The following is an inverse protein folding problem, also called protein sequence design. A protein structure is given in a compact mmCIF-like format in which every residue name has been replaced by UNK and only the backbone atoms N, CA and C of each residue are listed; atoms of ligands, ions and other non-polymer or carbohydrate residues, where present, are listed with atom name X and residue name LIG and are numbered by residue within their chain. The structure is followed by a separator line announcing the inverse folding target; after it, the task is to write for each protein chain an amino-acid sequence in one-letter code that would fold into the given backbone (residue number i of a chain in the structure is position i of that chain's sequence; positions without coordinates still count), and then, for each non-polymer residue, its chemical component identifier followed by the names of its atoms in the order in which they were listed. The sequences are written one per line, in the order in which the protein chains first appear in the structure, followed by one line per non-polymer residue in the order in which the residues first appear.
data_IF_896589823877
#
_entry.id   IF_896589823877
#
_cell.length_a   1.000
_cell.length_b   1.000
_cell.length_c   1.000
_cell.angle_alpha   90.00
_cell.angle_beta   90.00
_cell.angle_gamma   90.00
#
_symmetry.space_group_name_H-M   'P 1'
#
loop_
_entity.id
_entity.type
_entity.pdbx_description
1 polymer ?
#
# COMPACT_ATOMS: atom_id res chain seq x y z
N UNK A 1 29.10 37.99 19.66
CA UNK A 1 27.82 37.90 19.05
C UNK A 1 27.97 37.96 17.09
N UNK A 2 29.00 38.37 16.75
CA UNK A 2 29.13 38.52 14.91
C UNK A 2 29.27 37.03 14.29
N UNK A 3 29.75 35.92 15.64
CA UNK A 3 30.51 34.77 15.15
C UNK A 3 29.42 33.70 15.80
N UNK A 4 28.26 33.79 16.67
CA UNK A 4 27.38 33.36 16.36
C UNK A 4 25.98 33.14 15.81
N UNK A 5 25.99 34.72 15.12
CA UNK A 5 25.42 34.99 13.79
C UNK A 5 25.97 34.27 12.47
N UNK A 6 26.87 34.16 12.41
CA UNK A 6 27.64 33.28 11.44
C UNK A 6 27.70 31.45 11.49
N UNK A 7 27.40 30.90 13.04
CA UNK A 7 27.10 29.67 13.09
C UNK A 7 26.00 29.21 12.71
N UNK A 8 24.67 30.54 13.42
CA UNK A 8 23.38 29.96 13.07
C UNK A 8 23.14 30.35 11.85
N UNK A 9 23.68 31.46 11.16
CA UNK A 9 23.19 31.50 9.49
C UNK A 9 23.81 30.42 8.81
N UNK A 10 24.97 29.16 9.09
CA UNK A 10 25.77 28.34 8.47
C UNK A 10 24.96 27.33 8.85
N UNK A 11 24.23 27.25 10.06
CA UNK A 11 23.52 26.30 10.36
C UNK A 11 22.02 26.19 9.93
N UNK A 12 21.43 27.19 9.85
CA UNK A 12 20.33 27.52 8.59
C UNK A 12 20.42 26.98 7.47
N UNK A 13 21.68 27.33 6.85
CA UNK A 13 22.04 27.13 5.31
C UNK A 13 22.62 25.65 5.46
N UNK A 14 22.86 25.15 6.22
CA UNK A 14 22.96 23.57 6.33
C UNK A 14 21.79 22.93 6.83
N UNK A 15 20.66 23.09 7.37
CA UNK A 15 19.54 22.82 7.26
C UNK A 15 18.60 22.86 6.02
N UNK A 16 19.47 23.75 4.61
CA UNK A 16 18.80 24.46 4.11
C UNK A 16 19.28 23.26 2.66
N UNK A 17 20.13 22.98 2.72
CA UNK A 17 21.44 22.22 2.04
C UNK A 17 21.11 20.48 1.95
N UNK A 18 20.33 20.08 2.79
CA UNK A 18 20.07 18.20 2.84
C UNK A 18 18.39 18.28 1.79
N UNK A 19 18.63 18.64 0.91
CA UNK A 19 17.27 18.33 -0.49
C UNK A 19 17.67 17.07 -1.00
N UNK A 20 17.59 16.04 -0.24
CA UNK A 20 17.66 14.44 -0.69
C UNK A 20 16.59 14.16 -1.94
N UNK A 21 16.84 13.96 -3.29
CA UNK A 21 16.21 13.57 -4.40
C UNK A 21 15.25 12.87 -3.75
N UNK A 22 13.86 13.48 -3.57
CA UNK A 22 12.93 12.30 -3.63
C UNK A 22 12.44 11.47 -4.70
N UNK A 23 12.39 10.50 -4.94
CA UNK A 23 12.14 9.35 -5.72
C UNK A 23 13.29 9.32 -7.12
N UNK A 24 13.95 8.47 -6.47
CA UNK A 24 15.05 8.36 -7.64
C UNK A 24 14.90 7.53 -9.16
N UNK A 25 13.91 6.18 -8.78
CA UNK A 25 13.26 5.67 -10.06
C UNK A 25 11.99 5.79 -10.13
N UNK A 26 11.32 6.70 -11.32
CA UNK A 26 9.98 6.51 -11.27
C UNK A 26 9.71 5.83 -12.91
N UNK A 27 8.41 4.82 -12.81
CA UNK A 27 8.32 4.18 -14.18
C UNK A 27 6.81 4.24 -14.40
N UNK A 28 6.09 4.40 -15.73
CA UNK A 28 4.79 3.97 -15.78
C UNK A 28 5.12 3.08 -17.40
N UNK A 29 4.00 1.99 -17.01
CA UNK A 29 4.28 1.84 -18.03
C UNK A 29 2.33 1.39 -18.77
N UNK A 30 2.28 1.05 -19.84
CA UNK A 30 1.37 1.09 -20.39
C UNK A 30 1.11 0.05 -21.74
N UNK A 31 0.43 -1.50 -21.15
CA UNK A 31 0.23 -2.22 -22.21
C UNK A 31 -1.34 -2.06 -22.68
N UNK A 32 -1.95 -1.84 -22.41
CA UNK A 32 -3.70 -1.53 -23.07
C UNK A 32 -3.84 -0.11 -22.53
N UNK A 33 -4.17 0.62 -23.50
CA UNK A 33 -4.18 1.90 -23.15
C UNK A 33 -5.81 2.11 -23.01
N UNK A 34 -6.79 1.21 -23.10
CA UNK A 34 -8.18 1.41 -23.17
C UNK A 34 -8.81 1.18 -21.58
N UNK A 35 -7.63 0.51 -21.27
CA UNK A 35 -7.95 -0.15 -19.45
C UNK A 35 -9.10 -1.11 -19.08
N UNK A 36 -9.47 -2.11 -20.79
CA UNK A 36 -10.10 -3.55 -20.86
C UNK A 36 -9.27 -4.53 -19.98
N UNK A 37 -7.92 -4.01 -20.01
CA UNK A 37 -7.28 -5.15 -19.61
C UNK A 37 -6.74 -4.71 -17.43
N UNK A 38 -7.22 -5.35 -16.93
CA UNK A 38 -7.01 -5.22 -15.65
C UNK A 38 -5.72 -4.95 -14.79
N UNK A 39 -4.68 -5.65 -15.46
CA UNK A 39 -3.19 -5.31 -15.23
C UNK A 39 -2.74 -4.66 -16.76
N UNK A 40 -3.08 -3.71 -17.56
CA UNK A 40 -2.59 -2.80 -18.83
C UNK A 40 -1.98 -1.42 -18.44
N UNK A 41 -2.42 -1.42 -17.34
CA UNK A 41 -1.92 0.15 -16.75
C UNK A 41 -0.92 0.22 -15.48
N UNK A 42 0.25 0.16 -15.33
CA UNK A 42 0.89 0.22 -13.88
C UNK A 42 2.17 1.49 -14.12
N UNK A 43 2.26 1.78 -12.81
CA UNK A 43 3.29 2.64 -12.19
C UNK A 43 4.04 2.41 -10.81
N UNK A 44 5.13 2.83 -10.76
CA UNK A 44 5.85 2.71 -9.78
C UNK A 44 6.97 3.65 -9.26
N UNK A 45 7.77 3.17 -8.09
CA UNK A 45 8.86 4.77 -8.09
C UNK A 45 9.74 3.65 -6.54
N UNK A 46 10.51 4.00 -6.85
CA UNK A 46 12.29 3.60 -5.72
C UNK A 46 12.35 5.00 -5.19
N UNK A 47 13.06 5.12 -4.40
CA UNK A 47 13.49 6.63 -3.15
C UNK A 47 14.61 5.90 -2.95
N UNK A 48 16.00 6.33 -2.87
CA UNK A 48 17.27 5.95 -1.88
C UNK A 48 17.40 7.17 -0.81
N UNK A 49 16.54 8.38 -0.99
CA UNK A 49 16.84 9.06 0.01
C UNK A 49 16.49 8.18 1.36
N UNK A 50 16.68 8.67 2.44
CA UNK A 50 16.31 8.51 4.32
C UNK A 50 14.88 9.04 4.69
N UNK A 51 14.36 10.08 3.48
CA UNK A 51 13.11 10.29 3.77
C UNK A 51 11.77 10.03 2.91
N UNK A 52 11.61 8.29 2.66
CA UNK A 52 11.04 7.76 1.69
C UNK A 52 9.69 9.06 1.55
N UNK A 53 8.62 8.98 2.43
CA UNK A 53 7.96 9.77 2.96
C UNK A 53 7.71 11.59 1.82
N UNK A 54 8.77 11.74 1.07
CA UNK A 54 8.64 12.70 0.84
C UNK A 54 8.75 12.90 -1.25
N UNK A 55 8.53 11.36 -1.85
CA UNK A 55 8.15 11.26 -2.35
C UNK A 55 6.33 10.47 -2.74
N UNK A 56 6.08 11.07 -3.10
CA UNK A 56 4.60 10.66 -3.39
C UNK A 56 4.29 10.32 -4.28
N UNK A 57 3.60 8.96 -3.95
CA UNK A 57 2.64 8.37 -4.88
C UNK A 57 1.10 8.20 -4.59
N UNK A 58 0.42 8.64 -5.95
CA UNK A 58 -1.08 8.71 -5.19
C UNK A 58 -1.80 7.99 -6.32
N UNK A 59 -2.69 7.39 -6.02
CA UNK A 59 -3.67 6.48 -6.94
C UNK A 59 -4.77 6.92 -6.74
N UNK A 60 -5.47 7.23 -7.44
CA UNK A 60 -6.88 7.67 -7.54
C UNK A 60 -7.82 6.86 -8.53
N UNK A 61 -8.37 5.63 -7.58
CA UNK A 61 -9.62 4.54 -7.72
C UNK A 61 -10.47 4.83 -8.33
N UNK A 62 -10.93 5.94 -8.00
CA UNK A 62 -12.00 6.75 -9.13
C UNK A 62 -12.35 7.14 -10.03
N UNK A 63 -10.89 8.24 -10.13
CA UNK A 63 -10.74 8.00 -11.91
C UNK A 63 -9.70 7.49 -12.41
N UNK A 64 -9.53 6.28 -12.37
CA UNK A 64 -8.49 5.84 -12.76
C UNK A 64 -7.05 5.88 -13.24
N UNK A 65 -6.11 7.49 -12.26
CA UNK A 65 -4.83 8.15 -12.90
C UNK A 65 -3.74 8.05 -11.51
N UNK A 66 -2.73 7.97 -11.63
CA UNK A 66 -1.42 7.73 -10.76
C UNK A 66 -0.75 9.14 -10.79
N UNK A 67 -0.40 9.66 -9.93
CA UNK A 67 1.18 10.56 -9.93
C UNK A 67 2.29 10.16 -9.05
N UNK A 68 3.21 10.19 -9.92
CA UNK A 68 4.39 9.72 -9.09
C UNK A 68 5.20 11.31 -8.68
N UNK A 69 5.24 11.76 -7.48
CA UNK A 69 6.19 13.04 -8.02
C UNK A 69 8.22 12.94 -6.89
N UNK A 70 8.52 13.67 -7.30
CA UNK A 70 10.11 13.52 -7.24
C UNK A 70 10.95 14.48 -7.54
N UNK A 71 12.21 14.43 -7.68
CA UNK A 71 12.51 16.05 -7.60
C UNK A 71 13.64 16.04 -6.49
N UNK A 72 14.53 17.16 -6.58
CA UNK A 72 15.65 17.75 -6.16
C UNK A 72 15.09 18.77 -5.04
N UNK A 73 13.88 19.51 -5.85
CA UNK A 73 13.17 20.67 -5.13
C UNK A 73 12.40 20.56 -3.73
N UNK A 74 12.29 21.83 -3.00
CA UNK A 74 12.26 21.45 -1.73
C UNK A 74 10.42 20.96 -1.33
N UNK A 75 10.11 20.46 -0.42
CA UNK A 75 8.57 20.10 -0.34
C UNK A 75 7.78 21.03 -0.20
N UNK A 76 7.31 21.91 0.04
CA UNK A 76 6.78 22.62 -0.05
C UNK A 76 5.93 23.11 -1.59
N UNK A 77 7.00 23.32 -2.33
CA UNK A 77 6.85 23.47 -4.08
C UNK A 77 6.51 22.32 -4.64
N UNK A 78 6.50 21.19 -3.89
CA UNK A 78 6.85 19.96 -4.37
C UNK A 78 5.00 19.63 -4.24
N UNK A 79 5.03 20.04 -2.92
CA UNK A 79 3.04 19.36 -2.49
C UNK A 79 1.98 20.51 -3.14
N UNK A 80 2.80 21.87 -3.68
CA UNK A 80 1.80 22.36 -4.70
C UNK A 80 1.85 21.86 -6.01
N UNK A 81 2.41 21.51 -6.44
CA UNK A 81 2.74 20.68 -7.71
C UNK A 81 1.83 19.72 -7.54
N UNK A 82 2.00 18.94 -6.96
CA UNK A 82 0.99 17.96 -6.68
C UNK A 82 -0.23 18.09 -6.80
N UNK A 83 -0.73 18.79 -5.76
CA UNK A 83 -2.14 19.46 -5.76
C UNK A 83 -2.77 19.71 -6.81
N UNK A 84 -1.92 20.85 -8.03
CA UNK A 84 -2.18 21.27 -9.39
C UNK A 84 -2.87 19.59 -10.09
N UNK A 85 -1.29 19.09 -10.31
CA UNK A 85 -1.55 18.18 -11.27
C UNK A 85 -2.53 17.05 -10.81
N UNK A 86 -3.29 16.99 -9.44
CA UNK A 86 -4.34 16.34 -9.49
C UNK A 86 -5.89 16.72 -10.04
N UNK A 87 -5.68 18.43 -9.73
CA UNK A 87 -6.80 19.32 -9.84
C UNK A 87 -7.26 19.15 -11.60
N UNK A 88 -6.02 19.19 -11.89
CA UNK A 88 -6.42 18.43 -13.60
C UNK A 88 -6.33 17.46 -14.45
N UNK A 89 -5.96 16.22 -13.77
CA UNK A 89 -6.36 15.25 -13.79
C UNK A 89 -8.01 14.43 -13.45
N UNK A 90 -8.45 14.90 -11.93
CA UNK A 90 -9.47 15.13 -11.66
C UNK A 90 -10.84 15.74 -12.58
N UNK A 91 -10.55 16.85 -13.13
CA UNK A 91 -11.20 18.07 -13.92
C UNK A 91 -11.38 17.61 -15.45
N UNK A 92 -10.57 16.35 -15.93
CA UNK A 92 -10.80 15.73 -16.85
C UNK A 92 -9.47 15.81 -17.85
N UNK A 93 -8.44 16.50 -17.45
CA UNK A 93 -7.46 16.75 -18.26
C UNK A 93 -6.96 15.54 -18.39
N UNK A 94 -5.82 15.74 -19.77
CA UNK A 94 -4.52 14.88 -19.72
C UNK A 94 -2.80 14.80 -19.07
N UNK A 95 -2.34 13.89 -19.28
CA UNK A 95 -1.59 13.61 -18.36
C UNK A 95 -0.21 14.49 -18.40
N UNK A 96 -0.41 15.20 -20.04
CA UNK A 96 0.96 16.43 -20.84
C UNK A 96 0.31 17.34 -19.64
N UNK A 97 -0.81 18.02 -19.90
CA UNK A 97 -1.36 18.73 -18.97
C UNK A 97 -0.94 18.80 -17.34
N UNK A 98 -1.94 17.74 -17.16
CA UNK A 98 -0.81 17.03 -15.73
C UNK A 98 0.74 17.61 -15.19
N UNK A 99 1.32 16.73 -16.33
CA UNK A 99 2.50 16.94 -15.44
C UNK A 99 3.49 18.24 -16.31
N UNK A 100 3.02 19.30 -17.04
CA UNK A 100 3.19 20.37 -16.94
C UNK A 100 3.20 21.42 -15.73
N UNK A 101 2.33 21.11 -14.67
CA UNK A 101 2.52 21.57 -13.84
C UNK A 101 3.83 22.18 -12.89
N UNK A 102 4.47 20.64 -13.18
CA UNK A 102 6.15 20.54 -12.80
C UNK A 102 6.51 21.57 -12.72
N UNK A 103 7.00 22.51 -14.39
CA UNK A 103 7.40 23.37 -14.63
C UNK A 103 7.61 24.70 -13.94
N UNK A 104 6.04 25.00 -13.10
CA UNK A 104 6.05 26.08 -12.74
C UNK A 104 6.87 26.06 -11.04
N UNK A 105 7.83 25.22 -10.80
CA UNK A 105 8.46 24.62 -9.70
C UNK A 105 9.97 24.09 -9.98
N UNK A 106 10.65 24.88 -9.30
CA UNK A 106 12.02 24.31 -9.09
C UNK A 106 12.53 23.07 -8.89
N UNK A 107 13.52 22.20 -9.50
CA UNK A 107 13.93 21.25 -8.89
C UNK A 107 12.51 20.14 -8.92
N UNK A 108 11.35 20.49 -9.27
CA UNK A 108 10.15 19.27 -8.88
C UNK A 108 10.22 18.61 -10.42
N UNK A 109 9.45 17.07 -10.15
CA UNK A 109 9.45 16.42 -11.23
C UNK A 109 7.92 15.71 -11.13
N UNK A 110 6.92 16.06 -12.19
CA UNK A 110 5.81 14.74 -12.08
C UNK A 110 5.45 13.93 -13.31
N UNK A 111 6.18 12.79 -12.68
CA UNK A 111 5.24 11.83 -13.52
C UNK A 111 4.12 11.59 -13.22
N UNK A 112 3.46 11.20 -14.07
CA UNK A 112 1.73 11.14 -14.19
C UNK A 112 0.92 10.35 -15.30
N UNK A 113 0.10 9.16 -15.14
CA UNK A 113 -0.53 8.96 -15.99
C UNK A 113 -1.72 8.12 -15.61
N UNK A 114 -2.54 8.27 -16.59
CA UNK A 114 -4.67 7.22 -16.58
C UNK A 114 -5.00 6.81 -17.73
N UNK A 115 -6.03 5.83 -17.40
CA UNK A 115 -6.50 5.21 -18.47
C UNK A 115 -7.35 6.29 -19.42
N UNK A 116 -7.01 6.20 -20.41
CA UNK A 116 -7.70 7.23 -21.65
C UNK A 116 -6.55 8.36 -21.78
N UNK A 117 -5.78 8.77 -20.36
CA UNK A 117 -4.84 10.43 -20.53
C UNK A 117 -3.84 10.35 -20.86
N UNK A 118 -3.37 8.97 -21.49
CA UNK A 118 -1.58 8.97 -21.45
C UNK A 118 -0.92 8.57 -20.40
N UNK A 119 0.31 8.87 -20.70
CA UNK A 119 1.54 9.49 -19.40
C UNK A 119 2.79 10.72 -20.03
N UNK A 120 2.97 11.16 -18.84
CA UNK A 120 3.89 12.00 -19.09
C UNK A 120 4.34 12.02 -17.57
N UNK A 121 5.61 12.96 -18.44
CA UNK A 121 6.79 13.54 -16.62
C UNK A 121 7.23 14.84 -17.70
N UNK A 122 7.08 15.98 -16.68
CA UNK A 122 7.35 17.06 -16.61
C UNK A 122 7.95 17.59 -15.48
N UNK A 123 9.35 19.15 -15.90
CA UNK A 123 10.17 19.58 -14.54
C UNK A 123 11.30 18.91 -15.04
N UNK A 124 12.11 18.48 -13.54
CA UNK A 124 13.54 18.20 -13.32
C UNK A 124 13.51 17.00 -13.79
N UNK A 125 13.73 15.85 -14.80
CA UNK A 125 13.93 14.75 -14.87
C UNK A 125 15.06 14.25 -15.92
N UNK A 126 15.55 13.46 -16.10
CA UNK A 126 16.03 12.67 -17.22
C UNK A 126 15.38 11.18 -17.50
N UNK A 127 14.43 10.96 -18.40
CA UNK A 127 14.06 9.82 -18.97
C UNK A 127 14.06 8.92 -20.05
N UNK A 128 13.91 7.68 -20.71
CA UNK A 128 13.29 7.80 -21.68
C UNK A 128 12.16 7.17 -22.17
N UNK A 129 11.62 7.96 -23.33
CA UNK A 129 10.10 7.35 -24.25
C UNK A 129 10.27 6.75 -24.65
N UNK A 130 9.61 5.46 -24.73
CA UNK A 130 9.34 3.86 -25.20
C UNK A 130 7.88 4.35 -25.60
N UNK A 131 7.60 3.74 -26.98
CA UNK A 131 5.96 3.75 -27.69
C UNK A 131 6.77 2.53 -28.41
N UNK A 132 5.32 1.92 -28.26
CA UNK A 132 5.55 0.53 -29.43
C UNK A 132 3.92 0.47 -30.28
N UNK A 133 4.21 0.31 -31.72
CA UNK A 133 3.61 0.74 -32.11
C UNK A 133 2.77 -0.71 -32.83
N UNK A 134 1.66 -0.81 -33.38
CA UNK A 134 0.91 -2.02 -33.39
C UNK A 134 2.08 -3.17 -34.28
N UNK A 135 2.30 -2.92 -35.24
CA UNK A 135 3.35 -3.38 -36.03
C UNK A 135 4.38 -4.19 -35.27
N UNK A 136 4.59 -4.17 -33.78
CA UNK A 136 5.58 -4.49 -32.91
C UNK A 136 7.01 -3.33 -33.10
N UNK A 137 6.85 -2.25 -33.76
CA UNK A 137 8.09 -1.76 -33.72
C UNK A 137 8.10 -0.94 -32.45
N UNK A 138 9.15 -1.20 -31.87
CA UNK A 138 9.67 -0.39 -30.47
C UNK A 138 10.95 0.61 -31.00
N UNK A 139 10.43 2.17 -30.61
CA UNK A 139 10.82 3.27 -30.49
C UNK A 139 11.68 3.37 -29.19
N UNK A 140 12.84 4.11 -28.23
CA UNK A 140 13.07 4.22 -27.19
C UNK A 140 14.02 5.80 -27.87
N UNK A 141 13.45 6.73 -26.91
CA UNK A 141 14.03 7.78 -27.24
C UNK A 141 13.97 8.91 -25.77
N UNK A 142 15.75 9.25 -25.76
CA UNK A 142 16.14 9.90 -24.59
C UNK A 142 15.25 10.93 -24.62
N UNK A 143 14.69 11.73 -23.45
CA UNK A 143 14.11 12.89 -22.88
C UNK A 143 14.57 13.37 -21.76
N UNK A 144 14.82 14.59 -21.41
CA UNK A 144 15.20 15.22 -20.87
C UNK A 144 14.75 16.91 -20.54
N UNK A 145 14.54 17.15 -19.04
CA UNK A 145 13.59 18.43 -18.97
C UNK A 145 12.57 18.75 -19.65
N UNK A 146 11.65 19.85 -18.87
CA UNK A 146 10.43 20.20 -19.99
C UNK A 146 9.36 19.10 -19.92
N UNK A 147 9.03 18.65 -20.83
CA UNK A 147 7.86 17.37 -20.92
C UNK A 147 8.31 16.41 -21.72
N UNK A 148 8.01 15.07 -21.34
CA UNK A 148 8.36 14.30 -22.08
C UNK A 148 6.52 13.43 -22.52
N UNK A 149 6.15 13.04 -22.96
CA UNK A 149 4.53 12.64 -23.54
C UNK A 149 4.49 10.88 -24.31
N UNK A 150 3.79 10.24 -23.69
CA UNK A 150 3.27 8.88 -24.28
C UNK A 150 1.82 9.78 -24.44
N UNK A 151 1.33 9.90 -25.39
CA UNK A 151 -0.17 10.43 -26.08
C UNK A 151 -1.27 9.52 -25.52
N UNK A 152 -2.45 9.76 -25.42
CA UNK A 152 -3.43 8.85 -24.64
C UNK A 152 -3.71 7.86 -26.01
N UNK A 153 -3.90 6.43 -25.90
CA UNK A 153 -4.64 5.85 -26.40
C UNK A 153 -3.49 4.92 -27.16
N UNK A 154 -1.72 5.30 -26.96
CA UNK A 154 -0.51 4.64 -27.05
C UNK A 154 0.07 3.80 -26.24
N UNK A 155 0.27 2.98 -26.90
CA UNK A 155 1.49 1.81 -25.86
C UNK A 155 2.41 2.37 -25.55
N UNK A 156 3.03 1.84 -24.80
CA UNK A 156 4.40 2.53 -23.93
C UNK A 156 4.94 2.55 -22.96
N UNK A 157 5.88 3.14 -22.25
CA UNK A 157 6.46 3.12 -21.27
C UNK A 157 7.44 5.06 -21.33
N UNK A 158 7.15 5.54 -19.99
CA UNK A 158 8.38 6.23 -19.11
C UNK A 158 8.85 6.05 -18.32
N UNK A 159 10.60 6.27 -18.05
CA UNK A 159 10.85 5.34 -17.37
C UNK A 159 12.15 6.50 -16.95
N UNK A 160 12.45 7.18 -15.40
CA UNK A 160 13.02 7.91 -15.17
C UNK A 160 14.22 6.72 -14.28
N UNK A 161 14.97 7.44 -14.00
CA UNK A 161 15.97 7.05 -13.26
C UNK A 161 17.34 7.82 -12.91
N UNK A 162 17.96 8.49 -11.67
CA UNK A 162 18.86 9.23 -11.47
C UNK A 162 19.87 8.43 -10.57
N UNK A 163 21.10 9.23 -10.95
CA UNK A 163 22.90 8.41 -9.81
C UNK A 163 22.25 9.18 -8.71
N UNK A 164 22.49 8.04 -7.93
CA UNK A 164 22.53 8.14 -6.55
C UNK A 164 24.04 7.60 -5.34
N UNK A 165 24.16 8.21 -4.48
CA UNK A 165 25.61 7.53 -3.80
C UNK A 165 25.21 5.84 -3.66
N UNK A 166 26.52 5.34 -4.70
CA UNK A 166 26.36 3.56 -4.67
C UNK A 166 25.17 3.35 -5.52
N UNK A 167 24.54 4.18 -6.93
CA UNK A 167 23.58 3.95 -7.79
C UNK A 167 24.63 4.87 -9.23
N UNK A 168 24.83 4.05 -10.20
CA UNK A 168 24.44 2.69 -10.38
C UNK A 168 25.48 1.62 -9.64
N UNK A 169 25.47 0.54 -9.21
CA UNK A 169 26.93 -0.98 -8.90
C UNK A 169 27.29 -1.16 -9.95
N UNK A 170 26.93 -0.67 -11.02
CA UNK A 170 27.76 -0.65 -12.30
C UNK A 170 26.98 0.15 -13.40
N UNK A 171 27.92 0.39 -14.61
CA UNK A 171 28.14 1.31 -15.36
C UNK A 171 27.04 3.49 -14.72
N UNK A 172 26.35 3.89 -15.77
CA UNK A 172 25.52 5.05 -15.56
C UNK A 172 24.36 4.78 -15.15
N UNK A 173 23.52 5.84 -14.61
CA UNK A 173 21.81 5.54 -14.52
C UNK A 173 21.62 5.59 -15.52
N UNK A 174 22.14 6.43 -17.06
CA UNK A 174 21.74 6.79 -17.91
C UNK A 174 21.80 5.28 -18.95
N UNK A 175 22.70 4.47 -18.49
CA UNK A 175 23.01 2.83 -19.40
C UNK A 175 21.87 2.00 -19.01
N UNK A 176 21.67 2.30 -17.62
CA UNK A 176 20.67 1.32 -16.75
C UNK A 176 18.88 1.43 -17.38
N UNK A 177 18.69 3.26 -17.20
CA UNK A 177 17.81 3.41 -18.15
C UNK A 177 17.51 3.11 -19.95
N UNK A 178 18.22 3.35 -19.85
CA UNK A 178 18.29 2.88 -21.57
C UNK A 178 17.68 1.40 -21.71
N UNK A 179 19.30 0.49 -21.34
CA UNK A 179 18.60 -0.78 -21.24
C UNK A 179 17.42 -1.33 -20.86
N UNK A 180 16.67 -1.02 -19.69
CA UNK A 180 15.61 -1.32 -19.01
C UNK A 180 14.64 -0.56 -20.10
N UNK A 181 14.78 0.26 -20.41
CA UNK A 181 13.60 1.34 -21.37
C UNK A 181 13.89 0.37 -22.68
N UNK A 182 14.62 -0.57 -23.35
CA UNK A 182 14.88 -1.15 -24.50
C UNK A 182 13.98 -2.93 -24.12
N UNK A 183 14.11 -3.39 -22.78
CA UNK A 183 13.40 -4.08 -21.92
C UNK A 183 12.22 -4.18 -21.99
N UNK A 184 11.40 -3.08 -21.43
CA UNK A 184 10.20 -2.82 -21.16
C UNK A 184 9.59 -2.63 -22.86
N UNK A 185 10.13 -1.71 -23.89
CA UNK A 185 9.68 -2.09 -24.53
C UNK A 185 9.31 -3.70 -25.80
N UNK A 186 10.59 -4.23 -25.37
CA UNK A 186 10.31 -6.00 -25.57
C UNK A 186 9.22 -6.44 -25.31
N UNK A 187 8.96 -6.37 -23.94
CA UNK A 187 7.98 -7.13 -23.07
C UNK A 187 6.50 -6.65 -23.07
N UNK A 188 6.93 -5.15 -23.41
CA UNK A 188 5.07 -4.50 -24.16
C UNK A 188 4.74 -5.21 -25.46
N UNK A 189 5.61 -5.26 -26.49
CA UNK A 189 5.58 -6.38 -27.46
C UNK A 189 5.05 -7.58 -27.75
N UNK A 190 5.67 -8.02 -26.48
CA UNK A 190 5.61 -9.54 -26.24
C UNK A 190 4.36 -10.24 -25.74
N UNK A 191 3.88 -8.72 -24.97
CA UNK A 191 2.31 -9.09 -24.54
C UNK A 191 1.99 -9.48 -23.09
N UNK A 192 3.61 -9.05 -22.18
CA UNK A 192 3.19 -8.81 -21.07
C UNK A 192 2.63 -7.89 -20.15
N UNK A 193 1.43 -8.18 -18.99
CA UNK A 193 0.96 -6.62 -18.44
C UNK A 193 1.96 -6.19 -18.08
N UNK A 194 1.42 -4.77 -17.64
CA UNK A 194 2.24 -3.47 -17.04
C UNK A 194 2.56 -3.89 -15.90
N UNK A 195 2.01 -4.28 -14.71
CA UNK A 195 2.06 -5.37 -13.61
C UNK A 195 3.33 -6.18 -13.54
N UNK A 196 3.57 -6.83 -14.43
CA UNK A 196 4.57 -7.81 -14.35
C UNK A 196 5.93 -6.87 -15.12
N UNK A 197 5.88 -6.34 -15.71
CA UNK A 197 6.68 -5.17 -16.02
C UNK A 197 7.01 -3.87 -15.33
N UNK A 198 6.06 -3.68 -14.68
CA UNK A 198 6.85 -2.73 -13.23
C UNK A 198 7.57 -3.34 -12.20
N UNK A 199 7.08 -4.60 -12.21
CA UNK A 199 7.89 -5.35 -11.04
C UNK A 199 8.61 -6.13 -11.34
N UNK A 200 9.31 -6.33 -12.47
CA UNK A 200 10.81 -6.52 -13.51
C UNK A 200 11.52 -5.48 -13.68
N UNK A 201 11.07 -4.13 -13.77
CA UNK A 201 12.01 -2.92 -13.49
C UNK A 201 12.55 -2.96 -12.21
N UNK A 202 11.70 -3.00 -11.33
CA UNK A 202 12.09 -2.57 -9.82
C UNK A 202 13.41 -3.63 -9.34
N UNK A 203 13.24 -5.17 -10.04
CA UNK A 203 13.69 -5.83 -9.40
C UNK A 203 15.25 -5.53 -10.44
N UNK A 204 15.38 -5.67 -11.83
CA UNK A 204 16.73 -5.22 -12.39
C UNK A 204 17.00 -3.51 -12.05
N UNK A 205 16.25 -2.59 -11.78
CA UNK A 205 17.24 -1.61 -10.40
C UNK A 205 17.61 -1.57 -9.53
N UNK A 206 16.82 -2.85 -8.73
CA UNK A 206 17.35 -2.98 -7.66
C UNK A 206 18.57 -3.47 -7.51
N UNK A 207 18.70 -4.86 -8.19
CA UNK A 207 19.95 -5.68 -8.35
C UNK A 207 21.21 -4.74 -9.55
N UNK A 208 21.38 -3.85 -10.13
CA UNK A 208 21.70 -3.73 -11.54
C UNK A 208 22.41 -2.38 -10.92
N UNK A 209 21.22 -1.47 -10.71
CA UNK A 209 21.48 0.03 -10.18
C UNK A 209 21.71 0.09 -8.91
N UNK A 210 21.26 -0.76 -7.99
CA UNK A 210 21.42 -0.58 -6.82
C UNK A 210 20.82 0.54 -6.41
N UNK A 211 19.85 0.86 -7.19
CA UNK A 211 18.84 1.78 -6.50
C UNK A 211 17.63 0.71 -5.58
N UNK A 212 18.37 0.22 -4.98
CA UNK A 212 17.03 -1.19 -3.83
C UNK A 212 15.61 -0.49 -3.15
N UNK A 213 15.59 0.70 -2.21
CA UNK A 213 14.91 0.94 -1.72
C UNK A 213 13.75 1.42 -2.20
N UNK A 214 12.26 0.61 -2.09
CA UNK A 214 11.03 0.44 -2.91
C UNK A 214 10.27 1.89 -2.55
N UNK A 215 9.52 2.07 -3.12
CA UNK A 215 8.79 3.49 -2.46
C UNK A 215 6.99 2.74 -2.99
N UNK A 216 7.17 2.09 -3.69
CA UNK A 216 4.97 1.17 -3.55
C UNK A 216 5.00 1.21 -5.38
N UNK A 217 3.87 0.61 -5.50
CA UNK A 217 3.42 0.50 -7.17
C UNK A 217 1.95 0.32 -6.97
N UNK A 218 1.65 0.58 -8.26
CA UNK A 218 -0.03 0.94 -8.22
C UNK A 218 -0.25 0.23 -9.92
N UNK A 219 -1.44 -0.90 -9.66
CA UNK A 219 -2.17 -0.75 -11.47
C UNK A 219 -3.14 0.27 -11.09
N UNK A 220 -3.01 0.79 -12.34
CA UNK A 220 -3.81 2.69 -12.62
C UNK A 220 -5.02 1.67 -13.05
N UNK A 221 -4.87 0.47 -13.89
CA UNK A 221 -6.45 -0.31 -14.78
C UNK A 221 -7.09 -0.39 -13.34
N UNK A 222 -6.75 -1.28 -12.14
CA UNK A 222 -7.37 -2.20 -11.47
C UNK A 222 -7.74 -1.60 -10.13
N UNK A 223 -7.04 -0.05 -9.97
CA UNK A 223 -7.18 0.75 -8.43
C UNK A 223 -6.37 -0.03 -7.59
N UNK A 224 -5.71 -1.02 -7.76
CA UNK A 224 -4.63 -1.56 -6.99
C UNK A 224 -3.16 -1.21 -6.83
N UNK A 225 -2.87 -1.15 -5.18
CA UNK A 225 -1.65 -0.43 -5.22
C UNK A 225 -1.11 -1.30 -3.60
N UNK A 226 0.01 -1.62 -3.66
CA UNK A 226 0.72 -1.71 -3.02
C UNK A 226 0.92 -1.49 -1.77
N UNK A 227 -0.05 -0.15 -1.37
CA UNK A 227 0.18 0.58 -0.02
C UNK A 227 1.22 0.72 0.28
N UNK A 228 1.28 0.68 2.06
CA UNK A 228 2.13 0.17 2.78
C UNK A 228 3.42 -0.90 2.93
N UNK A 229 3.53 -1.56 2.19
CA UNK A 229 4.29 -2.94 2.08
C UNK A 229 5.57 -2.72 2.19
N UNK A 230 6.45 -1.32 1.96
CA UNK A 230 7.62 -1.30 1.86
C UNK A 230 8.08 -0.27 2.39
N UNK A 231 7.05 0.73 2.98
CA UNK A 231 6.68 1.42 3.83
C UNK A 231 7.46 1.37 5.12
N UNK A 232 8.80 2.52 5.35
CA UNK A 232 9.41 2.45 6.62
C UNK A 232 8.62 2.83 8.15
N UNK A 233 8.26 2.05 8.90
CA UNK A 233 7.53 2.41 9.88
C UNK A 233 8.09 3.83 10.56
N UNK A 234 9.29 4.28 10.66
CA UNK A 234 9.91 5.58 11.12
C UNK A 234 9.50 6.15 9.97
N UNK A 235 9.51 7.59 10.14
CA UNK A 235 9.64 8.69 9.93
C UNK A 235 11.53 8.83 9.36
N UNK A 236 11.80 9.59 8.43
CA UNK A 236 13.40 9.26 8.03
C UNK A 236 13.83 8.26 7.75
N UNK A 237 13.92 7.12 7.32
CA UNK A 237 14.37 5.73 6.77
C UNK A 237 14.13 5.78 5.62
N UNK A 238 14.68 4.72 4.83
CA UNK A 238 14.81 4.46 3.68
C UNK A 238 13.59 3.32 3.53
N UNK A 239 13.08 2.96 2.61
CA UNK A 239 11.85 1.35 2.28
C UNK A 239 12.61 0.57 2.36
N UNK A 240 11.75 -0.29 2.40
CA UNK A 240 12.04 -1.96 2.48
C UNK A 240 12.82 -2.20 1.41
N UNK A 241 14.47 -3.03 0.80
CA UNK A 241 15.14 -3.26 0.04
C UNK A 241 14.47 -4.22 -0.85
N UNK A 242 13.97 -3.85 -2.29
CA UNK A 242 13.10 -5.09 -3.37
C UNK A 242 14.28 -5.86 -3.77
N UNK A 243 15.73 -5.83 -3.18
CA UNK A 243 16.06 -7.11 -4.07
C UNK A 243 16.44 -8.51 -2.80
N UNK A 244 15.77 -8.14 -1.34
CA UNK A 244 15.48 -9.13 -0.38
C UNK A 244 14.14 -9.89 -0.54
N UNK A 245 14.88 -10.93 0.39
CA UNK A 245 13.64 -11.81 0.59
C UNK A 245 12.41 -11.27 1.22
N UNK A 246 11.15 -11.03 0.99
CA UNK A 246 10.07 -10.59 1.93
C UNK A 246 8.73 -11.57 2.88
N UNK A 247 9.08 -12.63 2.08
CA UNK A 247 8.47 -13.63 2.97
C UNK A 247 8.70 -15.00 2.48
N UNK A 248 8.12 -16.44 3.22
CA UNK A 248 8.34 -17.43 2.53
C UNK A 248 6.99 -17.86 2.30
N UNK A 249 6.54 -18.37 1.40
CA UNK A 249 5.10 -19.09 1.30
C UNK A 249 5.19 -20.72 1.33
N UNK A 250 4.02 -21.53 1.50
CA UNK A 250 4.10 -22.63 1.15
C UNK A 250 3.15 -23.00 -0.21
N UNK A 251 3.68 -23.58 -1.71
CA UNK A 251 3.55 -23.43 -2.73
C UNK A 251 1.57 -24.62 -2.72
N UNK A 252 1.91 -25.39 -1.59
CA UNK A 252 0.49 -26.33 -1.74
C UNK A 252 -0.52 -25.75 -1.07
N UNK A 253 -0.57 -25.50 0.47
CA UNK A 253 -1.49 -24.75 1.23
C UNK A 253 -1.63 -23.16 1.15
N UNK A 254 -0.56 -22.42 0.80
CA UNK A 254 -0.65 -21.05 0.49
C UNK A 254 0.03 -20.13 2.32
N UNK A 255 -0.13 -21.15 3.35
CA UNK A 255 0.30 -20.43 4.30
C UNK A 255 1.57 -19.46 4.28
N UNK A 256 1.58 -18.60 4.66
CA UNK A 256 2.55 -17.83 4.57
C UNK A 256 3.16 -17.07 5.81
N UNK A 257 4.35 -16.55 5.89
CA UNK A 257 5.27 -15.96 6.81
C UNK A 257 5.99 -15.08 5.92
N UNK A 258 5.99 -13.74 6.99
CA UNK A 258 6.98 -12.48 6.26
C UNK A 258 8.48 -12.81 7.06
N UNK A 259 9.51 -12.08 6.41
CA UNK A 259 10.97 -11.66 7.31
C UNK A 259 10.80 -10.47 8.49
N UNK A 260 11.32 -10.55 9.41
CA UNK A 260 12.68 -11.78 9.87
C UNK A 260 12.34 -12.77 10.33
N UNK A 261 11.08 -13.00 10.84
CA UNK A 261 10.08 -14.21 11.48
C UNK A 261 9.77 -15.36 10.37
N UNK A 262 10.11 -15.34 8.90
CA UNK A 262 10.38 -16.43 8.16
C UNK A 262 11.67 -17.18 8.30
N UNK A 263 12.70 -16.54 8.67
CA UNK A 263 14.13 -17.23 8.54
C UNK A 263 14.23 -18.89 9.58
N UNK A 264 12.82 -18.43 10.62
CA UNK A 264 12.57 -19.92 11.88
C UNK A 264 11.99 -20.88 10.70
N UNK A 265 11.63 -20.68 9.81
CA UNK A 265 10.86 -21.69 8.86
C UNK A 265 11.25 -22.32 7.55
N UNK A 266 11.31 -23.22 7.41
CA UNK A 266 12.35 -24.09 6.10
C UNK A 266 11.05 -24.84 5.39
N UNK A 267 10.21 -25.59 6.09
CA UNK A 267 8.82 -26.61 5.82
C UNK A 267 7.66 -25.73 6.35
N UNK A 268 6.40 -26.18 5.47
CA UNK A 268 5.35 -25.65 6.18
C UNK A 268 4.92 -26.06 7.36
N UNK A 269 4.75 -25.55 8.48
CA UNK A 269 4.15 -26.51 9.59
C UNK A 269 2.58 -26.69 9.83
N UNK A 270 1.83 -26.80 8.49
CA UNK A 270 0.86 -26.72 8.41
C UNK A 270 0.70 -28.53 7.36
N UNK A 271 1.19 -28.81 6.34
CA UNK A 271 1.47 -30.09 5.38
C UNK A 271 3.35 -30.34 5.32
N UNK A 272 4.33 -29.79 6.25
CA UNK A 272 5.32 -30.38 5.69
C UNK A 272 6.46 -29.98 5.01
N UNK A 273 5.76 -29.12 3.86
CA UNK A 273 6.02 -28.79 2.18
C UNK A 273 7.01 -28.00 2.70
N UNK A 274 8.30 -27.58 1.79
CA UNK A 274 9.13 -26.66 1.58
C UNK A 274 8.65 -25.48 1.02
N UNK A 275 9.45 -24.44 2.11
CA UNK A 275 8.95 -23.07 1.82
C UNK A 275 9.10 -22.40 0.44
N UNK A 276 8.48 -21.66 -0.32
CA UNK A 276 9.20 -20.94 -1.36
C UNK A 276 9.39 -19.40 -0.68
N UNK A 277 10.76 -19.29 -1.07
CA UNK A 277 11.34 -17.39 -0.79
C UNK A 277 10.87 -16.85 -1.69
N UNK A 278 9.79 -15.91 -1.53
CA UNK A 278 9.56 -14.95 -2.21
C UNK A 278 10.08 -13.30 -2.01
N UNK A 279 10.67 -12.92 -3.19
CA UNK A 279 11.35 -11.45 -2.85
C UNK A 279 10.72 -10.46 -2.84
N UNK A 280 10.85 -9.11 -2.53
CA UNK A 280 10.06 -7.96 -2.36
C UNK A 280 9.73 -7.51 -3.48
N UNK A 281 10.10 -7.69 -4.74
CA UNK A 281 10.00 -7.16 -6.12
C UNK A 281 8.85 -8.20 -6.62
N UNK A 282 8.47 -9.67 -6.13
CA UNK A 282 7.91 -10.09 -6.40
C UNK A 282 6.48 -10.46 -5.57
N UNK A 283 6.81 -9.96 -4.27
CA UNK A 283 5.70 -9.74 -3.77
C UNK A 283 4.63 -8.25 -4.06
N UNK A 284 6.03 -7.42 -4.61
CA UNK A 284 5.09 -5.89 -5.30
C UNK A 284 4.37 -6.78 -6.28
N UNK A 285 4.75 -7.55 -7.57
CA UNK A 285 4.24 -7.60 -8.39
C UNK A 285 2.90 -8.37 -8.35
N UNK A 286 3.13 -9.71 -6.85
CA UNK A 286 1.84 -10.15 -6.75
C UNK A 286 0.75 -9.41 -6.13
N UNK A 287 0.96 -8.52 -4.98
CA UNK A 287 0.23 -7.05 -4.93
C UNK A 287 -0.69 -6.53 -6.11
N UNK A 288 -0.33 -5.83 -6.87
CA UNK A 288 -0.38 -5.28 -8.05
C UNK A 288 -1.34 -5.86 -9.38
N UNK A 289 -0.90 -7.26 -9.40
CA UNK A 289 -1.44 -8.04 -10.28
C UNK A 289 -2.75 -8.38 -10.12
N UNK A 290 -3.97 -8.17 -10.70
CA UNK A 290 -5.08 -8.76 -10.91
C UNK A 290 -5.21 -10.22 -11.46
N UNK A 291 -5.11 -11.55 -11.28
CA UNK A 291 -5.34 -12.59 -11.58
C UNK A 291 -6.78 -12.89 -11.53
N UNK A 292 -7.19 -14.08 -12.20
CA UNK A 292 -8.66 -14.47 -12.35
C UNK A 292 -9.19 -14.91 -10.78
N UNK A 293 -8.47 -15.32 -9.96
CA UNK A 293 -8.57 -15.28 -8.18
C UNK A 293 -8.01 -14.30 -7.52
N UNK A 294 -7.58 -13.31 -8.07
CA UNK A 294 -6.99 -12.16 -6.79
C UNK A 294 -7.84 -11.14 -6.60
N UNK A 295 -8.38 -11.14 -5.33
CA UNK A 295 -9.25 -9.75 -4.74
C UNK A 295 -8.35 -8.81 -3.80
N UNK A 296 -8.52 -7.62 -4.36
CA UNK A 296 -8.07 -6.60 -3.61
C UNK A 296 -8.88 -6.55 -2.46
N UNK A 297 -8.04 -6.63 -1.28
CA UNK A 297 -9.05 -6.08 -0.23
C UNK A 297 -8.57 -4.94 0.42
N UNK A 298 -8.89 -3.91 0.67
CA UNK A 298 -8.45 -3.08 1.57
C UNK A 298 -9.25 -2.66 2.92
N UNK A 299 -8.76 -2.37 3.72
CA UNK A 299 -9.05 -2.38 5.11
C UNK A 299 -8.85 -1.04 5.59
N UNK A 300 -10.09 -0.39 6.50
CA UNK A 300 -10.09 1.07 6.74
C UNK A 300 -10.37 0.84 8.41
N UNK A 301 -9.90 2.15 8.86
CA UNK A 301 -10.31 2.08 10.69
C UNK A 301 -9.57 0.85 11.75
N UNK A 302 -8.74 0.19 10.75
CA UNK A 302 -7.53 -0.14 12.08
C UNK A 302 -6.41 0.14 11.20
N UNK A 303 -4.96 0.48 11.48
CA UNK A 303 -3.90 0.13 11.16
C UNK A 303 -3.21 -0.73 11.83
N UNK A 304 -3.70 -1.53 12.65
CA UNK A 304 -2.66 -2.67 13.33
C UNK A 304 -2.28 -4.02 11.87
N UNK A 305 -1.26 -4.45 11.94
CA UNK A 305 -0.50 -5.09 10.52
C UNK A 305 -1.61 -6.45 10.40
N UNK A 306 -1.16 -6.96 11.69
CA UNK A 306 -2.77 -8.47 11.69
C UNK A 306 -3.83 -8.53 11.33
N UNK A 307 -4.31 -7.37 11.81
CA UNK A 307 -5.97 -6.85 11.73
C UNK A 307 -6.01 -7.24 10.01
N UNK A 308 -5.41 -6.13 9.71
CA UNK A 308 -5.15 -5.99 8.30
C UNK A 308 -4.77 -7.47 7.26
N UNK A 309 -3.69 -7.82 7.77
CA UNK A 309 -3.74 -8.99 6.94
C UNK A 309 -4.78 -10.23 6.92
N UNK A 310 -5.13 -10.48 8.55
CA UNK A 310 -5.90 -11.49 8.47
C UNK A 310 -7.11 -11.20 7.79
N UNK A 311 -7.97 -9.79 7.78
CA UNK A 311 -9.01 -9.68 7.25
C UNK A 311 -8.84 -9.68 5.73
N UNK A 312 -7.51 -9.19 5.41
CA UNK A 312 -7.43 -9.97 3.68
C UNK A 312 -7.64 -11.27 3.12
N UNK A 313 -6.91 -11.98 3.96
CA UNK A 313 -7.67 -13.37 3.69
C UNK A 313 -8.50 -14.38 4.04
N UNK A 314 -8.78 -13.71 5.82
CA UNK A 314 -10.66 -13.98 5.45
C UNK A 314 -11.46 -13.54 4.00
N UNK A 315 -11.35 -12.87 3.99
CA UNK A 315 -12.14 -12.09 2.55
C UNK A 315 -11.77 -12.54 1.33
N UNK A 316 -10.36 -13.08 0.94
CA UNK A 316 -10.47 -13.68 -0.17
C UNK A 316 -10.70 -15.12 -0.05
N UNK A 317 -10.65 -15.56 0.84
CA UNK A 317 -11.11 -17.17 0.78
C UNK A 317 -12.74 -16.83 0.95
N UNK A 318 -13.31 -16.04 1.41
CA UNK A 318 -15.25 -16.20 1.32
C UNK A 318 -15.41 -15.64 -0.11
N UNK A 319 -14.44 -14.79 -0.72
CA UNK A 319 -14.99 -14.64 -2.16
C UNK A 319 -14.93 -15.52 -3.01
N UNK A 320 -13.47 -16.46 -2.72
CA UNK A 320 -13.38 -17.66 -3.58
C UNK A 320 -14.67 -18.62 -3.54
N UNK A 321 -15.19 -18.71 -2.15
CA UNK A 321 -16.11 -19.77 -1.84
C UNK A 321 -17.51 -19.07 -2.32
N UNK A 322 -17.94 -17.95 -1.58
CA UNK A 322 -19.26 -17.42 -1.49
C UNK A 322 -19.67 -16.52 -3.16
N UNK A 323 -18.46 -16.14 -3.87
CA UNK A 323 -18.64 -14.78 -4.11
C UNK A 323 -18.55 -13.96 -3.75
N UNK A 324 -18.72 -12.20 -4.83
CA UNK A 324 -18.76 -11.26 -3.46
C UNK A 324 -20.46 -10.89 -3.16
N UNK A 325 -20.28 -11.24 -1.56
CA UNK A 325 -21.22 -11.12 -1.23
C UNK A 325 -20.69 -10.29 0.16
N UNK A 326 -21.98 -9.10 0.51
CA UNK A 326 -21.34 -8.96 1.47
C UNK A 326 -21.88 -8.94 2.92
N UNK A 327 -22.95 -9.93 2.68
CA UNK A 327 -23.28 -10.70 4.45
C UNK A 327 -22.51 -12.18 4.19
N UNK A 328 -22.13 -12.78 3.21
CA UNK A 328 -20.75 -13.72 3.67
C UNK A 328 -19.77 -13.42 4.16
N UNK A 329 -19.31 -12.01 3.26
CA UNK A 329 -17.79 -11.68 4.17
C UNK A 329 -17.89 -10.74 4.98
N UNK A 330 -19.10 -9.79 5.84
CA UNK A 330 -19.45 -9.77 7.18
C UNK A 330 -19.54 -10.61 8.60
N UNK A 331 -20.48 -11.71 7.99
CA UNK A 331 -20.28 -13.21 8.74
C UNK A 331 -19.07 -13.66 8.81
N UNK A 332 -17.77 -14.23 8.11
CA UNK A 332 -17.06 -14.75 7.81
C UNK A 332 -16.04 -13.45 9.13
N UNK A 333 -15.70 -12.51 8.46
CA UNK A 333 -14.98 -11.15 9.23
C UNK A 333 -15.43 -11.60 10.91
N UNK A 334 -16.69 -11.44 10.92
CA UNK A 334 -17.53 -11.44 12.78
C UNK A 334 -17.19 -12.78 13.10
N UNK A 335 -17.58 -13.80 12.30
CA UNK A 335 -17.13 -15.31 12.74
C UNK A 335 -15.18 -15.29 13.23
N UNK A 336 -14.16 -14.59 12.51
CA UNK A 336 -12.78 -14.52 12.87
C UNK A 336 -12.65 -13.12 13.99
N UNK A 337 -13.50 -12.63 14.43
CA UNK A 337 -13.75 -11.79 15.63
C UNK A 337 -14.00 -12.75 17.02
N UNK A 338 -14.91 -13.66 16.37
CA UNK A 338 -15.76 -14.47 17.62
C UNK A 338 -14.40 -15.23 18.30
N UNK A 339 -13.65 -15.99 17.40
CA UNK A 339 -12.84 -16.95 17.64
C UNK A 339 -11.51 -16.20 18.19
N UNK A 340 -11.08 -14.91 17.90
CA UNK A 340 -10.38 -14.01 18.53
C UNK A 340 -8.96 -13.96 17.70
N UNK A 341 -9.29 -14.11 15.70
CA UNK A 341 -8.24 -14.10 15.40
C UNK A 341 -7.82 -12.81 14.78
N UNK A 342 -9.13 -11.99 14.73
CA UNK A 342 -9.22 -10.34 15.01
C UNK A 342 -9.20 -10.12 16.12
N UNK A 343 -8.44 -8.69 16.34
CA UNK A 343 -8.94 -8.19 17.53
C UNK A 343 -8.86 -6.88 17.98
N UNK A 344 -9.38 -5.82 18.80
CA UNK A 344 -9.22 -4.65 18.88
C UNK A 344 -9.95 -3.52 18.36
N UNK A 345 -11.31 -4.44 17.06
CA UNK A 345 -12.41 -4.11 16.48
C UNK A 345 -13.68 -4.88 16.93
N UNK A 346 -14.56 -3.77 16.30
CA UNK A 346 -15.77 -3.94 16.63
C UNK A 346 -16.47 -5.42 15.91
N UNK A 347 -17.87 -5.87 15.82
CA UNK A 347 -18.14 -6.31 14.77
C UNK A 347 -18.72 -5.47 13.61
N UNK A 348 -18.89 -6.23 12.15
CA UNK A 348 -19.04 -5.57 11.18
C UNK A 348 -20.20 -6.07 10.59
N UNK A 349 -20.63 -4.87 9.86
CA UNK A 349 -22.23 -5.18 9.53
C UNK A 349 -21.90 -5.28 7.63
N UNK A 350 -23.13 -5.28 6.89
CA UNK A 350 -22.89 -5.86 5.58
C UNK A 350 -23.04 -4.20 4.80
N UNK A 351 -23.54 -3.30 5.33
CA UNK A 351 -23.01 -1.89 4.79
C UNK A 351 -21.81 -1.20 5.00
N UNK A 352 -21.07 -1.79 5.97
CA UNK A 352 -19.54 -1.76 6.56
C UNK A 352 -18.59 -2.13 5.35
N UNK A 353 -18.82 -3.34 4.31
CA UNK A 353 -18.53 -4.08 3.55
C UNK A 353 -18.79 -3.11 1.94
N UNK A 354 -17.99 -2.78 1.01
CA UNK A 354 -17.97 -2.08 -0.12
C UNK A 354 -17.08 -3.09 -0.96
N UNK A 355 -18.18 -4.10 -1.75
CA UNK A 355 -17.73 -5.02 -2.83
C UNK A 355 -17.95 -4.56 -4.46
N UNK A 356 -16.91 -4.59 -4.94
CA UNK A 356 -16.81 -3.59 -6.39
C UNK A 356 -16.07 -5.16 -7.44
N UNK A 357 -17.28 -5.85 -7.21
CA UNK A 357 -17.40 -7.37 -8.22
C UNK A 357 -16.14 -7.40 -9.79
N UNK A 358 -16.94 -6.01 -10.53
CA UNK A 358 -16.23 -5.26 -11.66
C UNK A 358 -14.65 -4.99 -11.79
N UNK A 359 -13.92 -4.48 -10.11
CA UNK A 359 -12.92 -4.33 -9.88
C UNK A 359 -11.72 -5.47 -9.80
N UNK A 360 -12.59 -6.43 -9.38
CA UNK A 360 -12.66 -7.34 -8.02
C UNK A 360 -11.86 -7.20 -7.15
N UNK A 361 -12.68 -5.77 -6.16
CA UNK A 361 -12.03 -5.11 -4.97
C UNK A 361 -13.00 -5.32 -4.00
N UNK A 362 -12.53 -5.25 -2.55
CA UNK A 362 -13.72 -5.12 -1.41
C UNK A 362 -13.04 -4.66 -0.16
N UNK A 363 -14.03 -3.38 -0.05
CA UNK A 363 -13.52 -2.63 1.31
C UNK A 363 -14.05 -2.81 2.37
N UNK A 364 -13.17 -3.20 3.38
CA UNK A 364 -13.78 -3.73 5.14
C UNK A 364 -13.28 -1.86 5.94
N UNK A 365 -14.83 -1.46 6.30
CA UNK A 365 -14.72 -0.41 7.55
C UNK A 365 -14.80 -1.37 8.79
N UNK A 366 -14.00 -1.23 9.31
CA UNK A 366 -14.26 -1.41 11.21
C UNK A 366 -13.98 -0.09 11.86
N UNK A 367 -15.02 -0.59 12.99
CA UNK A 367 -15.04 0.62 14.13
C UNK A 367 -14.11 0.00 14.94
N UNK A 368 -13.10 0.69 15.42
CA UNK A 368 -12.11 0.22 16.93
C UNK A 368 -12.81 0.34 18.07
N UNK A 369 -12.49 -0.85 18.28
CA UNK A 369 -12.97 -0.65 20.35
C UNK A 369 -12.40 0.35 21.22
N UNK A 370 -12.59 1.09 21.88
CA UNK A 370 -12.54 1.94 23.22
C UNK A 370 -11.49 0.70 24.22
N UNK A 371 -11.06 2.00 24.67
CA UNK A 371 -10.32 1.45 26.05
C UNK A 371 -9.29 0.51 26.31
N UNK A 372 -8.63 0.48 24.82
CA UNK A 372 -7.61 -0.99 24.49
C UNK A 372 -8.37 -2.17 24.83
N UNK A 373 -9.56 -2.45 24.32
CA UNK A 373 -10.22 -3.88 24.56
C UNK A 373 -10.25 -4.66 23.15
N UNK A 374 -10.01 -5.68 23.57
CA UNK A 374 -9.38 -6.60 22.46
C UNK A 374 -10.41 -7.54 22.15
N UNK A 375 -12.06 -7.64 22.44
CA UNK A 375 -13.06 -7.92 22.16
C UNK A 375 -13.87 -7.20 21.99
N UNK A 376 -15.29 -7.08 21.13
CA UNK A 376 -16.50 -6.34 21.21
C UNK A 376 -17.25 -7.15 22.35
N UNK A 377 -18.32 -6.14 22.95
CA UNK A 377 -18.95 -6.71 24.28
C UNK A 377 -19.86 -7.66 23.72
N UNK A 378 -19.97 -8.57 23.96
CA UNK A 378 -20.68 -9.99 23.64
C UNK A 378 -22.49 -9.33 23.38
N UNK A 379 -22.85 -9.73 22.75
CA UNK A 379 -24.01 -9.43 22.05
C UNK A 379 -24.55 -10.53 22.49
N UNK A 380 -24.71 -10.89 23.65
CA UNK A 380 -25.84 -12.17 24.71
C UNK A 380 -27.42 -11.65 24.51
N UNK A 381 -28.25 -12.40 23.97
CA UNK A 381 -29.69 -12.32 23.81
C UNK A 381 -30.17 -12.38 25.02
N UNK A 382 -29.12 -12.01 26.26
CA UNK A 382 -29.92 -11.71 27.74
C UNK A 382 -29.63 -10.16 27.90
N UNK A 383 -31.00 -9.21 28.00
CA UNK A 383 -30.73 -7.84 28.06
C UNK A 383 -30.06 -7.62 29.79
N UNK A 384 -29.18 -6.40 29.50
CA UNK A 384 -28.90 -5.76 30.58
C UNK A 384 -29.81 -5.72 32.17
N UNK A 385 -30.59 -5.41 31.61
CA UNK A 385 -32.16 -5.87 33.01
C UNK A 385 -32.45 -7.13 33.52
N UNK A 386 -31.80 -8.29 32.93
CA UNK A 386 -32.26 -9.54 33.70
C UNK A 386 -30.77 -9.92 34.59
N UNK A 387 -29.42 -9.24 34.00
CA UNK A 387 -28.56 -9.35 34.85
C UNK A 387 -28.46 -8.82 36.22
N UNK A 388 -29.29 -7.35 36.16
CA UNK A 388 -29.59 -6.49 37.48
C UNK A 388 -30.73 -7.11 38.38
N UNK A 389 -31.60 -7.69 37.75
CA UNK A 389 -32.30 -8.68 38.08
C UNK A 389 -31.99 -9.80 39.05
N UNK A 390 -30.56 -10.24 38.43
CA UNK A 390 -30.22 -11.39 38.88
C UNK A 390 -29.20 -10.88 40.48
N UNK A 391 -28.69 -9.60 40.03
CA UNK A 391 -28.00 -9.43 41.27
C UNK A 391 -28.55 -8.94 42.51
N UNK A 392 -29.67 -8.50 41.99
CA UNK A 392 -31.32 -7.51 43.49
C UNK A 392 -31.36 -9.01 43.94
N UNK A 393 -31.50 -10.10 43.49
CA UNK A 393 -32.27 -11.18 44.57
C UNK A 393 -31.02 -11.57 44.86
N UNK A 394 -29.82 -11.42 44.33
CA UNK A 394 -28.87 -11.93 45.08
C UNK A 394 -28.40 -11.65 46.47
N UNK A 395 -28.30 -9.93 46.29
CA UNK A 395 -28.41 -8.90 47.06
C UNK A 395 -29.57 -9.30 48.72
N UNK A 396 -30.98 -9.77 47.96
CA UNK A 396 -31.81 -9.73 48.96
C UNK A 396 -31.51 -11.17 49.50
N UNK A 397 -31.31 -12.08 48.87
CA UNK A 397 -30.88 -13.32 49.35
C UNK A 397 -29.75 -13.37 50.49
N UNK A 398 -28.72 -12.53 50.42
CA UNK A 398 -27.64 -12.13 51.42
C UNK A 398 -28.29 -11.44 52.85
N UNK A 399 -29.17 -10.64 52.83
CA UNK A 399 -29.85 -9.39 53.34
C UNK A 399 -30.57 -10.25 54.44
N UNK A 400 -31.41 -11.69 53.77
CA UNK A 400 -32.60 -12.35 54.54
C UNK A 400 -31.51 -12.96 55.48
N UNK A 401 -30.15 -13.97 55.25
CA UNK A 401 -29.34 -14.74 55.59
C UNK A 401 -28.62 -14.06 57.05
N UNK A 402 -28.69 -12.71 56.47
CA UNK A 402 -28.03 -11.72 57.75
C UNK A 402 -29.22 -11.91 58.42
N UNK A 403 -29.99 -11.09 58.54
CA UNK A 403 -31.23 -10.99 59.59
C UNK A 403 -31.85 -12.64 60.22
N UNK A 404 -31.76 -13.46 59.92
CA UNK A 404 -32.33 -14.92 59.50
C UNK A 404 -30.22 -15.50 60.98
N UNK A 405 -29.11 -14.15 60.85
CA UNK A 405 -28.25 -14.83 61.45
C UNK A 405 -28.55 -13.77 62.72
N UNK A 406 -28.75 -12.82 63.21
CA UNK A 406 -29.21 -11.66 63.74
C UNK A 406 -30.60 -12.15 64.62
N UNK A 407 -31.69 -12.85 63.74
CA UNK A 407 -32.42 -13.33 64.85
C UNK A 407 -32.21 -15.05 65.67
N UNK A 408 -31.40 -15.76 64.88
CA UNK A 408 -30.37 -16.63 65.73
C UNK A 408 -29.36 -16.15 67.16
N UNK A 409 -28.75 -15.22 66.72
CA UNK A 409 -28.06 -14.57 68.10
C UNK A 409 -28.46 -14.16 69.09
N UNK A 410 -29.79 -13.16 68.57
CA UNK A 410 -30.81 -13.08 69.50
C UNK A 410 -32.23 -13.98 70.33
N UNK A 411 -32.54 -14.78 69.43
CA UNK A 411 -32.74 -15.93 70.02
C UNK A 411 -31.80 -16.77 71.23
N UNK A 412 -30.59 -16.96 70.82
CA UNK A 412 -29.91 -17.90 71.87
C UNK A 412 -29.36 -16.92 72.72
N UNK A 413 -29.46 -16.07 72.76
CA UNK A 413 -29.15 -14.53 74.06
C UNK A 413 -30.04 -14.72 74.89
N UNK A 414 -31.92 -14.71 74.40
CA UNK A 414 -32.83 -15.00 75.09
C UNK A 414 -32.71 -16.43 75.85
N UNK A 415 -32.37 -17.12 75.41
CA UNK A 415 -32.74 -18.73 76.24
C UNK A 415 -31.27 -18.53 77.43
N UNK A 416 -30.63 -18.00 76.89
CA UNK A 416 -29.24 -17.22 78.40
C UNK A 416 -29.32 -17.05 78.78
N UNK A 417 -30.54 -16.59 79.75
CA UNK A 417 -30.90 -15.43 80.77
C UNK A 417 -31.94 -16.36 81.55
#
# INVERSE_FOLDING_TARGET
MKTLIKFLTIFLLFNILIGGAAATLNVIVVTDPSGEDPNGFAGGSMSFAPNMFQSTFILSKEHRFTILSGGEGEAIPRLMAIVDAINILKNGGTAAEAASAASGYSGIRIMCGGVGKGAAVGGSFDAYLVTVDDNGIITVTPQSGGLAVLPPGKKGAIIHLRNTPGNPMYGTAANVRREEAIKIGKMIRDGYPATVIVAEVFKDVSINAGEKHGGGAVNVASGVSTGDMFTPANLNETGYPMDQPYAKVCPHCGWSVGYPTAENYQVCPMDGTPLKTIYAYDALRDAITVTKGTVSVSVYGSDEAGVIQTTQEIVKATVQEDGYSEEAIAKAINDAIDHGLIIGVNYVEPKDINVKPSSRAVGVYYTPLPDDRTAPPMNLPLSSGFFEVLGDIQTALGCVLLILLLFRSTLISSFRR
#
